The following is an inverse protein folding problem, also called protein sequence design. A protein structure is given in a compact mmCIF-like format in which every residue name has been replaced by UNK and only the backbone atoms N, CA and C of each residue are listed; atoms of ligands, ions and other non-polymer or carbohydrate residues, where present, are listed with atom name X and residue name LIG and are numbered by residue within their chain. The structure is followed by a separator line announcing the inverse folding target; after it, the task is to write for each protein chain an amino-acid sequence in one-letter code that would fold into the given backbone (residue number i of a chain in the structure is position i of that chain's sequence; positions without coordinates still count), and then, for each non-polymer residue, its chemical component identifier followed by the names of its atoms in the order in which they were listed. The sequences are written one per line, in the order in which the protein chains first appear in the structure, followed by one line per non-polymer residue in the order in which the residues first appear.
data_IF_842354767976
#
_entry.id   IF_842354767976
#
_cell.length_a   1.000
_cell.length_b   1.000
_cell.length_c   1.000
_cell.angle_alpha   90.00
_cell.angle_beta   90.00
_cell.angle_gamma   90.00
#
_symmetry.space_group_name_H-M   'P 1'
#
loop_
_entity.id
_entity.type
_entity.pdbx_description
1 polymer ?
#
# COMPACT_ATOMS: atom_id res chain seq x y z
N UNK A 1 39.03 -0.03 25.04
CA UNK A 1 39.94 0.34 24.03
C UNK A 1 39.30 -0.68 22.76
N UNK A 2 38.29 -1.69 23.11
CA UNK A 2 37.47 -2.65 21.80
C UNK A 2 36.17 -1.88 21.46
N UNK A 3 35.73 -0.81 21.93
CA UNK A 3 34.52 -0.57 22.16
C UNK A 3 34.73 0.73 21.36
N UNK A 4 35.64 1.35 20.95
CA UNK A 4 35.65 2.00 19.49
C UNK A 4 35.19 1.88 18.00
N UNK A 5 35.64 0.66 17.74
CA UNK A 5 35.47 -0.26 16.78
C UNK A 5 34.44 -1.05 16.89
N UNK A 6 33.29 -1.17 17.85
CA UNK A 6 31.97 -1.71 18.26
C UNK A 6 30.63 -1.04 16.80
N UNK A 7 31.14 0.30 16.84
CA UNK A 7 30.16 1.16 16.66
C UNK A 7 30.40 1.42 15.02
N UNK A 8 31.72 1.46 14.70
CA UNK A 8 31.42 1.25 12.74
C UNK A 8 31.41 0.03 12.84
N UNK A 9 31.89 -1.06 13.10
CA UNK A 9 31.48 -2.79 12.93
C UNK A 9 29.67 -2.82 12.84
N UNK A 10 29.19 -2.19 13.56
CA UNK A 10 27.64 -2.42 13.65
C UNK A 10 27.17 -1.73 12.27
N UNK A 11 27.68 -0.20 12.54
CA UNK A 11 27.11 0.43 11.09
C UNK A 11 27.27 -0.18 9.75
N UNK A 12 28.22 -0.72 9.60
CA UNK A 12 28.84 -1.48 8.42
C UNK A 12 27.60 -3.13 8.53
N UNK A 13 27.47 -3.76 9.50
CA UNK A 13 27.07 -4.62 9.36
C UNK A 13 25.40 -4.13 9.30
N UNK A 14 24.69 -3.41 10.09
CA UNK A 14 23.76 -2.65 9.74
C UNK A 14 23.18 -2.39 7.96
N UNK A 15 24.00 -1.84 7.28
CA UNK A 15 23.93 -1.05 6.32
C UNK A 15 24.27 -2.43 5.07
N UNK A 16 25.11 -3.44 5.60
CA UNK A 16 24.78 -4.52 4.78
C UNK A 16 23.65 -5.66 5.08
N UNK A 17 23.06 -5.47 6.24
CA UNK A 17 21.77 -6.06 6.27
C UNK A 17 20.65 -5.57 5.78
N UNK A 18 20.69 -4.41 5.78
CA UNK A 18 19.92 -3.76 5.21
C UNK A 18 20.21 -3.45 3.70
N UNK A 19 20.78 -3.14 3.11
CA UNK A 19 21.46 -4.07 1.74
C UNK A 19 20.81 -5.24 1.05
N UNK A 20 21.60 -6.22 1.71
CA UNK A 20 21.38 -7.65 1.60
C UNK A 20 20.19 -8.28 1.51
N UNK A 21 19.09 -8.02 2.86
CA UNK A 21 17.16 -8.38 3.53
C UNK A 21 17.06 -7.34 2.87
N UNK A 22 16.86 -6.12 2.94
CA UNK A 22 15.82 -5.18 2.58
C UNK A 22 15.52 -5.27 1.42
N UNK A 23 16.80 -5.51 0.60
CA UNK A 23 16.96 -4.72 -1.45
C UNK A 23 15.89 -5.91 -2.10
N UNK A 24 16.51 -7.06 -1.51
CA UNK A 24 16.18 -8.07 -1.77
C UNK A 24 13.89 -8.44 -1.84
N UNK A 25 13.85 -8.01 -0.49
CA UNK A 25 12.71 -8.26 0.30
C UNK A 25 11.49 -7.39 -0.23
N UNK A 26 12.26 -5.84 -0.74
CA UNK A 26 11.75 -5.13 -1.41
C UNK A 26 11.72 -5.06 -2.72
N UNK A 27 12.47 -5.61 -3.85
CA UNK A 27 12.26 -5.41 -4.56
C UNK A 27 11.47 -6.83 -5.16
N UNK A 28 11.30 -7.49 -4.16
CA UNK A 28 10.37 -8.77 -3.90
C UNK A 28 8.62 -8.44 -3.61
N UNK A 29 8.82 -6.82 -2.44
CA UNK A 29 7.34 -6.45 -2.29
C UNK A 29 6.82 -5.74 -4.13
N UNK A 30 7.78 -5.17 -4.28
CA UNK A 30 7.96 -4.11 -5.68
C UNK A 30 7.80 -4.70 -7.15
N UNK A 31 7.72 -6.34 -6.82
CA UNK A 31 7.17 -6.72 -8.22
C UNK A 31 5.54 -7.24 -8.34
N UNK A 32 4.72 -6.49 -7.03
CA UNK A 32 3.30 -6.48 -7.32
C UNK A 32 3.15 -5.55 -9.20
N UNK A 33 2.39 -6.37 -9.65
CA UNK A 33 2.15 -5.80 -10.71
C UNK A 33 1.53 -4.53 -10.64
N UNK A 34 1.31 -3.97 -11.38
CA UNK A 34 0.33 -2.38 -11.02
C UNK A 34 -0.99 -3.36 -11.13
N UNK A 35 -1.78 -2.92 -9.86
CA UNK A 35 -3.17 -3.28 -9.54
C UNK A 35 -4.25 -3.56 -10.69
N UNK A 36 -3.96 -4.88 -11.45
CA UNK A 36 -4.87 -4.91 -12.48
C UNK A 36 -6.38 -4.54 -12.03
N UNK A 37 -6.82 -3.42 -12.52
CA UNK A 37 -8.28 -3.23 -11.88
C UNK A 37 -9.33 -4.27 -12.09
N UNK A 38 -9.06 -5.36 -12.89
CA UNK A 38 -9.77 -6.58 -12.59
C UNK A 38 -9.13 -7.25 -11.75
N UNK A 39 -8.29 -7.39 -11.06
CA UNK A 39 -8.08 -8.48 -9.70
C UNK A 39 -8.85 -8.25 -8.69
N UNK A 40 -9.81 -8.17 -8.98
CA UNK A 40 -11.34 -8.27 -7.73
C UNK A 40 -11.40 -7.39 -7.24
N UNK A 41 -11.39 -6.03 -7.55
CA UNK A 41 -11.90 -4.88 -6.58
C UNK A 41 -13.20 -5.27 -5.97
N UNK A 42 -13.56 -5.44 -4.41
CA UNK A 42 -15.10 -5.48 -4.50
C UNK A 42 -15.23 -3.95 -3.59
N UNK A 43 -16.07 -3.55 -3.90
CA UNK A 43 -17.11 -2.62 -3.67
C UNK A 43 -18.05 -2.81 -2.84
N UNK A 44 -18.21 -1.81 -1.73
CA UNK A 44 -19.04 -1.91 -0.72
C UNK A 44 -19.77 -0.63 -0.14
N UNK A 45 -20.70 -0.34 0.21
CA UNK A 45 -21.27 -0.07 1.66
C UNK A 45 -20.07 -0.04 2.57
N UNK A 46 -19.58 1.04 3.09
CA UNK A 46 -19.09 0.79 4.30
C UNK A 46 -20.40 0.91 5.35
N UNK A 47 -20.72 -0.37 6.23
CA UNK A 47 -21.58 -0.29 7.61
C UNK A 47 -20.79 0.31 8.86
N UNK A 48 -21.26 1.13 9.49
CA UNK A 48 -20.63 1.33 10.65
C UNK A 48 -20.95 0.32 11.62
N UNK A 49 -20.64 -0.80 11.67
CA UNK A 49 -20.77 -1.71 12.78
C UNK A 49 -20.37 -1.23 14.18
N UNK A 50 -21.13 -0.57 14.89
CA UNK A 50 -20.82 0.25 16.42
C UNK A 50 -20.16 -1.00 17.30
N UNK A 51 -18.87 -1.43 16.89
CA UNK A 51 -18.70 -2.63 18.00
C UNK A 51 -16.94 -2.96 17.50
N UNK A 52 -16.51 -2.66 16.07
CA UNK A 52 -15.41 -2.99 15.80
C UNK A 52 -14.56 -1.62 16.19
N UNK A 53 -13.77 -1.57 17.24
CA UNK A 53 -12.78 -0.31 17.53
C UNK A 53 -11.17 -0.02 16.49
N UNK A 54 -11.33 -0.75 15.61
CA UNK A 54 -10.49 -0.73 14.52
C UNK A 54 -11.16 0.35 13.72
N UNK A 55 -10.44 1.49 14.25
CA UNK A 55 -10.75 2.21 12.98
C UNK A 55 -10.27 2.56 11.76
N UNK A 56 -11.11 1.91 10.55
CA UNK A 56 -10.14 1.82 9.60
C UNK A 56 -10.30 3.49 8.72
N UNK A 57 -9.10 4.16 8.46
CA UNK A 57 -9.39 5.52 7.93
C UNK A 57 -9.06 5.07 6.75
N UNK A 58 -9.54 5.96 5.54
CA UNK A 58 -8.83 5.74 3.96
C UNK A 58 -7.68 6.61 4.23
N UNK A 59 -6.88 5.62 3.86
CA UNK A 59 -5.17 5.94 3.67
C UNK A 59 -4.14 6.66 2.47
N UNK A 60 -5.82 7.15 1.50
CA UNK A 60 -5.21 8.89 0.87
C UNK A 60 -6.14 9.92 1.57
N UNK A 61 -6.92 10.31 2.00
CA UNK A 61 -7.09 11.05 2.55
C UNK A 61 -7.18 11.52 4.26
N UNK A 62 -6.95 10.43 4.80
CA UNK A 62 -6.76 9.97 5.96
C UNK A 62 -7.80 10.78 7.20
N UNK A 63 -9.07 10.36 6.34
CA UNK A 63 -10.54 10.02 6.83
C UNK A 63 -11.36 9.41 7.09
N UNK A 64 -11.89 8.72 8.03
CA UNK A 64 -12.92 7.89 8.76
C UNK A 64 -14.31 7.84 7.86
N UNK A 65 -14.51 6.65 7.12
CA UNK A 65 -15.78 6.11 5.96
C UNK A 65 -16.76 6.75 7.15
N UNK A 66 -17.82 7.41 6.09
CA UNK A 66 -19.11 7.79 6.79
C UNK A 66 -20.38 7.12 6.39
N UNK A 67 -21.22 6.82 6.91
CA UNK A 67 -22.06 5.67 6.91
C UNK A 67 -22.54 5.09 5.64
N UNK A 68 -22.42 6.22 4.36
CA UNK A 68 -23.25 6.33 2.96
C UNK A 68 -21.90 6.01 1.79
N UNK A 69 -20.02 6.19 2.98
CA UNK A 69 -19.04 6.20 1.99
C UNK A 69 -19.04 4.98 0.90
N UNK A 70 -19.02 4.74 -0.49
CA UNK A 70 -18.50 3.80 -1.13
C UNK A 70 -17.17 3.05 -1.24
N UNK A 71 -16.79 2.56 -0.64
CA UNK A 71 -15.20 1.81 -0.22
C UNK A 71 -15.39 0.70 -1.04
N UNK A 72 -13.65 0.66 -1.32
CA UNK A 72 -12.84 -0.28 -2.11
C UNK A 72 -12.16 -0.96 -1.82
N UNK A 73 -12.37 -2.50 -1.16
CA UNK A 73 -11.48 -3.19 -0.63
C UNK A 73 -10.72 -3.84 -1.68
N UNK A 74 -9.25 -4.05 -1.55
CA UNK A 74 -8.75 -4.28 -2.46
C UNK A 74 -7.98 -5.62 -1.53
N UNK A 75 -8.24 -6.75 -2.46
CA UNK A 75 -8.42 -8.32 -1.90
C UNK A 75 -7.01 -8.55 -1.22
N UNK A 76 -6.04 -7.68 -1.60
CA UNK A 76 -5.20 -8.68 -1.90
C UNK A 76 -4.28 -8.28 -0.74
N UNK A 77 -4.40 -6.94 -0.38
CA UNK A 77 -3.54 -6.35 0.85
C UNK A 77 -4.54 -5.52 2.04
N UNK A 78 -6.10 -6.11 1.93
CA UNK A 78 -7.24 -6.06 2.95
C UNK A 78 -7.40 -4.21 2.86
N UNK A 79 -6.57 -3.45 2.13
CA UNK A 79 -6.74 -1.91 2.76
C UNK A 79 -7.81 -1.51 1.88
N UNK A 80 -8.70 -0.34 2.78
CA UNK A 80 -10.23 0.21 2.58
C UNK A 80 -9.44 1.37 2.14
N UNK A 81 -10.30 1.80 0.52
CA UNK A 81 -10.06 3.41 0.43
C UNK A 81 -11.66 3.61 0.15
N UNK A 82 -11.56 5.24 -0.07
CA UNK A 82 -12.95 5.76 -0.67
C UNK A 82 -12.90 5.51 -2.26
N UNK A 83 -13.62 4.98 -3.09
CA UNK A 83 -13.60 4.82 -4.00
C UNK A 83 -13.22 5.71 -5.30
N UNK A 84 -13.70 6.96 -4.77
CA UNK A 84 -13.43 8.63 -5.33
C UNK A 84 -11.66 8.84 -5.05
N UNK A 85 -11.69 8.41 -3.82
CA UNK A 85 -9.90 8.68 -3.25
C UNK A 85 -8.63 7.49 -4.50
N UNK A 86 -9.55 6.17 -4.39
CA UNK A 86 -8.52 5.42 -5.16
C UNK A 86 -8.60 5.52 -6.79
N UNK A 87 -9.69 6.02 -7.30
CA UNK A 87 -9.83 6.26 -8.96
C UNK A 87 -9.13 7.41 -9.02
N UNK A 88 -8.96 8.35 -8.39
CA UNK A 88 -8.04 9.78 -8.38
C UNK A 88 -6.51 9.27 -7.83
N UNK A 89 -6.29 8.48 -7.39
CA UNK A 89 -4.92 7.93 -6.92
C UNK A 89 -4.53 7.42 -8.31
N UNK A 90 -5.17 6.58 -9.13
CA UNK A 90 -4.95 5.40 -10.38
C UNK A 90 -4.83 6.29 -11.59
N UNK A 91 -5.81 7.13 -11.59
CA UNK A 91 -5.59 8.28 -12.26
C UNK A 91 -4.31 8.94 -12.55
N UNK A 92 -4.01 9.51 -11.41
CA UNK A 92 -2.84 10.36 -11.22
C UNK A 92 -1.72 9.41 -11.19
N UNK A 93 -1.50 8.42 -11.00
CA UNK A 93 0.09 7.40 -10.58
C UNK A 93 -0.06 6.64 -11.92
N UNK A 94 -0.90 5.93 -12.86
CA UNK A 94 -0.71 5.43 -13.84
C UNK A 94 -0.44 6.09 -15.08
N UNK A 95 0.72 5.87 -15.76
CA UNK A 95 1.26 6.68 -16.94
C UNK A 95 -0.06 6.18 -17.57
N UNK A 96 0.02 6.79 -18.81
CA UNK A 96 -1.22 6.39 -19.70
C UNK A 96 -1.02 4.94 -20.82
N UNK A 97 -0.13 4.16 -20.47
CA UNK A 97 0.52 3.21 -21.28
C UNK A 97 0.08 1.79 -21.15
N UNK A 98 -1.03 1.65 -20.18
CA UNK A 98 -1.76 0.62 -19.90
C UNK A 98 -3.42 0.39 -20.63
N UNK A 99 -3.74 1.97 -21.84
CA UNK A 99 -4.74 1.91 -22.81
C UNK A 99 -4.45 2.22 -24.06
N UNK A 100 -3.46 1.88 -24.51
CA UNK A 100 -2.34 1.80 -25.94
C UNK A 100 -2.58 0.71 -26.89
N UNK A 101 -3.55 -0.56 -26.22
CA UNK A 101 -3.44 -1.89 -27.12
C UNK A 101 -4.50 -2.33 -26.96
N UNK A 102 -5.73 -1.64 -28.07
CA UNK A 102 -6.96 -2.30 -28.27
C UNK A 102 -7.48 -0.84 -29.55
N UNK A 103 -6.87 -1.26 -31.04
CA UNK A 103 -7.47 -0.52 -32.16
C UNK A 103 -6.54 -1.81 -33.34
#
# INVERSE_FOLDING_TARGET
MLTKYLAPIYTHLKWVFDFVLYYPFYMLYDSHPPINLGTELSTFHYELTSGSEEHVDCAVCLSKFGERDEVIRVMRCEHVFHKGCLDRWLVSRMPRVLFAEDQ
#
